data_IF_903390905624
#
_entry.id   IF_903390905624
#
_cell.length_a   1.000
_cell.length_b   1.000
_cell.length_c   1.000
_cell.angle_alpha   90.00
_cell.angle_beta   90.00
_cell.angle_gamma   90.00
#
_symmetry.space_group_name_H-M   'P 1'
#
loop_
_entity.id
_entity.type
_entity.pdbx_description
1 polymer ?
#
# COMPACT_ATOMS: atom_id res chain seq x y z
N UNK A 1 -6.45 -4.30 -0.51
CA UNK A 1 -6.00 -5.63 -0.80
C UNK A 1 -6.74 -6.64 -1.88
N UNK A 2 -6.27 -7.76 -2.53
CA UNK A 2 -6.20 -8.18 -3.76
C UNK A 2 -7.71 -9.12 -3.84
N UNK A 3 -8.15 -8.36 -3.12
CA UNK A 3 -9.61 -9.33 -2.59
C UNK A 3 -10.62 -9.21 -3.78
N UNK A 4 -11.16 -10.49 -4.92
CA UNK A 4 -12.23 -11.03 -5.80
C UNK A 4 -12.98 -11.38 -5.52
N UNK A 5 -14.03 -11.71 -6.69
CA UNK A 5 -14.94 -12.74 -6.34
C UNK A 5 -16.03 -12.28 -5.16
N UNK A 6 -16.58 -11.58 -4.78
CA UNK A 6 -17.09 -11.03 -3.43
C UNK A 6 -16.51 -11.21 -2.24
N UNK A 7 -14.94 -10.97 -2.38
CA UNK A 7 -14.03 -11.33 -1.52
C UNK A 7 -13.84 -13.21 -0.90
N UNK A 8 -14.53 -14.15 -1.92
CA UNK A 8 -14.24 -15.54 -1.81
C UNK A 8 -12.69 -15.48 -2.23
N UNK A 9 -12.16 -14.46 -3.32
CA UNK A 9 -10.88 -15.01 -3.66
C UNK A 9 -9.79 -14.10 -3.60
N UNK A 10 -8.42 -14.14 -3.63
CA UNK A 10 -7.50 -13.37 -3.02
C UNK A 10 -6.26 -13.14 -4.29
N UNK A 11 -6.19 -12.27 -4.71
CA UNK A 11 -5.17 -12.18 -5.76
C UNK A 11 -3.74 -12.43 -5.06
N UNK A 12 -2.80 -12.85 -5.74
CA UNK A 12 -1.38 -12.70 -5.09
C UNK A 12 -0.49 -13.46 -6.38
N UNK A 13 1.12 -12.44 -5.60
CA UNK A 13 2.07 -12.95 -6.64
C UNK A 13 2.46 -14.09 -6.06
N UNK A 14 3.27 -14.82 -6.99
CA UNK A 14 3.73 -16.05 -6.31
C UNK A 14 5.29 -16.73 -7.61
N UNK A 15 6.35 -17.13 -7.20
CA UNK A 15 7.27 -17.31 -8.17
C UNK A 15 7.64 -19.17 -8.61
N UNK A 16 6.41 -19.90 -8.46
CA UNK A 16 6.27 -21.24 -9.06
C UNK A 16 6.80 -21.40 -10.26
N UNK A 17 7.50 -22.45 -10.33
CA UNK A 17 8.04 -22.86 -11.21
C UNK A 17 9.11 -21.79 -11.91
N UNK A 18 9.78 -21.01 -11.16
CA UNK A 18 10.92 -20.04 -10.84
C UNK A 18 10.30 -18.78 -12.17
N UNK A 19 9.12 -18.39 -12.10
CA UNK A 19 8.16 -17.51 -13.12
C UNK A 19 7.42 -16.68 -12.16
N UNK A 20 7.41 -15.13 -12.17
CA UNK A 20 6.53 -14.53 -11.31
C UNK A 20 5.53 -14.56 -11.97
N UNK A 21 4.41 -15.07 -11.46
CA UNK A 21 2.76 -14.40 -12.14
C UNK A 21 2.05 -14.37 -10.70
N UNK A 22 0.83 -13.87 -11.63
CA UNK A 22 -0.21 -13.70 -10.73
C UNK A 22 -1.23 -14.85 -10.28
N UNK A 23 -1.77 -15.10 -9.46
CA UNK A 23 -2.70 -16.51 -8.88
C UNK A 23 -3.74 -15.84 -8.19
N UNK A 24 -4.54 -16.36 -8.11
CA UNK A 24 -5.98 -16.37 -7.32
C UNK A 24 -6.24 -18.05 -6.53
N UNK A 25 -6.40 -17.41 -5.03
CA UNK A 25 -6.92 -18.02 -4.09
C UNK A 25 -7.82 -18.22 -3.27
N UNK A 26 -8.76 -19.20 -3.99
CA UNK A 26 -10.30 -19.51 -3.33
C UNK A 26 -9.57 -19.89 -1.66
N UNK A 27 -10.51 -18.79 -0.88
CA UNK A 27 -9.75 -19.10 0.78
C UNK A 27 -11.03 -20.12 1.61
N UNK A 28 -12.15 -20.66 1.22
CA UNK A 28 -12.77 -21.64 1.32
C UNK A 28 -11.93 -22.87 1.03
N UNK A 29 -11.70 -23.18 -0.05
CA UNK A 29 -11.18 -24.39 -0.91
C UNK A 29 -9.73 -24.66 -0.32
N UNK A 30 -9.15 -23.44 -0.49
CA UNK A 30 -7.52 -23.35 -0.74
C UNK A 30 -7.15 -24.00 -2.21
N UNK A 31 -8.28 -23.93 -3.02
CA UNK A 31 -7.20 -24.13 -4.47
C UNK A 31 -6.92 -22.58 -5.08
N UNK A 32 -5.57 -23.30 -5.66
CA UNK A 32 -5.08 -22.13 -6.44
C UNK A 32 -5.45 -22.03 -7.97
N UNK A 33 -5.81 -21.11 -8.56
CA UNK A 33 -5.45 -20.97 -10.01
C UNK A 33 -4.17 -20.01 -10.07
N UNK A 34 -3.46 -20.45 -11.49
CA UNK A 34 -2.48 -19.05 -12.22
C UNK A 34 -3.69 -18.33 -13.04
N UNK A 35 -3.24 -17.17 -13.07
CA UNK A 35 -4.10 -15.96 -13.98
C UNK A 35 -3.01 -15.44 -15.45
N UNK A 36 -2.33 -15.67 -14.62
CA UNK A 36 -0.80 -14.82 -15.73
C UNK A 36 -0.11 -16.12 -16.27
N UNK A 37 0.49 -15.89 -17.71
CA UNK A 37 1.67 -16.76 -17.46
C UNK A 37 2.78 -16.34 -18.61
N UNK A 38 3.57 -15.31 -17.76
CA UNK A 38 4.58 -14.24 -17.84
C UNK A 38 5.39 -14.82 -18.65
N UNK A 39 6.64 -14.15 -19.18
CA UNK A 39 8.19 -14.42 -19.25
C UNK A 39 8.84 -14.08 -18.33
N UNK A 40 9.67 -14.80 -18.33
CA UNK A 40 10.32 -14.57 -17.17
C UNK A 40 11.59 -13.04 -17.78
N UNK A 41 11.25 -12.11 -17.51
CA UNK A 41 12.07 -10.64 -18.17
C UNK A 41 13.44 -10.50 -17.25
N UNK A 42 14.51 -11.08 -17.59
CA UNK A 42 15.91 -11.19 -17.09
C UNK A 42 16.69 -9.76 -16.71
N UNK A 43 17.06 -9.69 -15.08
CA UNK A 43 17.72 -8.52 -14.81
C UNK A 43 16.10 -7.08 -14.21
N UNK A 44 14.74 -7.93 -14.18
CA UNK A 44 14.01 -6.93 -13.63
C UNK A 44 14.07 -7.85 -12.45
N UNK A 45 13.70 -6.53 -11.45
CA UNK A 45 13.11 -7.14 -10.00
C UNK A 45 11.24 -8.06 -10.66
N UNK A 46 11.96 -8.82 -9.92
CA UNK A 46 10.29 -9.99 -9.59
C UNK A 46 9.39 -9.21 -8.75
N UNK A 47 9.68 -8.25 -8.13
CA UNK A 47 8.22 -7.11 -7.38
C UNK A 47 7.41 -6.99 -8.13
N UNK A 48 7.75 -6.94 -9.47
CA UNK A 48 7.10 -5.94 -10.44
C UNK A 48 5.68 -6.02 -9.57
N UNK A 49 4.87 -7.60 -9.73
CA UNK A 49 3.73 -7.97 -9.39
C UNK A 49 3.10 -7.04 -8.02
N UNK A 50 3.94 -7.59 -7.53
CA UNK A 50 3.39 -6.21 -5.86
C UNK A 50 2.67 -4.94 -6.19
N UNK A 51 3.30 -4.37 -7.62
CA UNK A 51 2.17 -3.01 -7.84
C UNK A 51 0.74 -3.32 -8.31
N UNK A 52 0.45 -4.65 -8.60
CA UNK A 52 -1.12 -5.53 -8.68
C UNK A 52 -2.19 -4.97 -7.88
N UNK A 53 -3.34 -4.74 -8.87
CA UNK A 53 -4.71 -4.65 -8.06
C UNK A 53 -5.49 -4.78 -8.44
N UNK A 54 -6.96 -5.13 -8.03
CA UNK A 54 -8.32 -5.34 -8.14
C UNK A 54 -9.16 -4.67 -8.25
N UNK A 55 -10.08 -4.40 -9.30
CA UNK A 55 -11.04 -3.83 -9.49
C UNK A 55 -11.87 -3.47 -8.25
N UNK A 56 -12.33 -2.88 -7.84
CA UNK A 56 -13.81 -2.62 -6.56
C UNK A 56 -14.89 -2.43 -7.62
N UNK A 57 -15.19 -2.74 -9.10
CA UNK A 57 -16.24 -2.26 -9.80
C UNK A 57 -16.37 -3.29 -10.70
N UNK A 58 -15.15 -3.55 -11.37
CA UNK A 58 -15.25 -5.01 -12.27
C UNK A 58 -14.15 -5.95 -12.18
N UNK A 59 -14.59 -7.24 -12.70
CA UNK A 59 -14.18 -8.78 -12.81
C UNK A 59 -12.48 -8.14 -13.16
N UNK A 60 -12.24 -7.64 -13.25
CA UNK A 60 -10.67 -7.35 -13.64
C UNK A 60 -9.10 -6.92 -12.72
N UNK A 61 -8.11 -7.46 -12.67
CA UNK A 61 -6.72 -7.45 -11.95
C UNK A 61 -6.13 -6.36 -12.98
N UNK A 62 -5.38 -5.84 -12.69
CA UNK A 62 -4.24 -4.81 -13.75
C UNK A 62 -2.89 -4.70 -12.71
N UNK A 63 -2.06 -5.07 -13.71
CA UNK A 63 -0.83 -5.28 -13.39
C UNK A 63 0.15 -4.97 -14.13
N UNK A 64 1.40 -4.88 -13.66
CA UNK A 64 2.73 -3.97 -14.66
C UNK A 64 3.29 -5.46 -15.30
N UNK A 65 3.97 -5.34 -16.45
CA UNK A 65 5.10 -6.24 -17.10
C UNK A 65 5.93 -5.56 -17.69
N UNK A 66 7.09 -5.71 -17.78
CA UNK A 66 8.18 -4.18 -17.92
C UNK A 66 7.71 -3.38 -17.63
N UNK A 67 7.69 -2.42 -19.01
CA UNK A 67 7.07 -1.05 -18.73
C UNK A 67 5.69 -1.33 -19.36
N UNK A 68 5.02 -1.87 -19.34
CA UNK A 68 3.18 -1.83 -19.88
C UNK A 68 2.24 -1.95 -18.50
N UNK A 69 1.47 -1.60 -18.82
CA UNK A 69 0.22 -2.02 -18.04
C UNK A 69 -0.91 -2.58 -18.60
N UNK A 70 -0.95 -3.83 -17.96
CA UNK A 70 -1.97 -4.24 -18.89
C UNK A 70 -3.02 -4.50 -17.74
N UNK A 71 -4.46 -4.54 -18.27
CA UNK A 71 -5.95 -5.25 -17.74
C UNK A 71 -5.85 -6.69 -18.02
N UNK A 72 -6.37 -7.45 -16.74
CA UNK A 72 -6.55 -8.92 -16.89
C UNK A 72 -8.17 -9.30 -16.15
N UNK A 73 -8.90 -9.84 -17.23
CA UNK A 73 -9.89 -10.49 -16.97
C UNK A 73 -9.82 -11.41 -16.07
N UNK A 74 -10.62 -11.53 -15.01
CA UNK A 74 -10.47 -12.58 -14.31
C UNK A 74 -11.46 -13.44 -14.56
N UNK A 75 -12.02 -13.56 -15.51
CA UNK A 75 -13.17 -14.64 -15.99
C UNK A 75 -12.53 -15.51 -16.65
N UNK A 76 -11.97 -14.83 -17.89
CA UNK A 76 -11.84 -15.37 -19.34
C UNK A 76 -10.07 -15.39 -19.16
N UNK A 77 -9.49 -14.52 -18.23
CA UNK A 77 -7.52 -14.66 -18.22
C UNK A 77 -7.09 -13.59 -19.51
N UNK A 78 -7.99 -13.76 -20.50
CA UNK A 78 -7.75 -12.50 -21.45
C UNK A 78 -6.77 -11.06 -20.66
N UNK A 79 -5.52 -10.79 -21.21
CA UNK A 79 -4.81 -9.84 -21.02
C UNK A 79 -4.85 -8.68 -22.18
N UNK A 80 -5.03 -7.41 -21.84
CA UNK A 80 -4.66 -6.45 -22.70
C UNK A 80 -4.10 -5.24 -22.16
N UNK A 81 -3.46 -4.83 -23.12
CA UNK A 81 -2.46 -3.34 -22.75
C UNK A 81 -3.55 -2.33 -22.87
N UNK A 82 -2.67 -1.35 -21.67
CA UNK A 82 -3.79 -0.55 -21.50
C UNK A 82 -2.72 0.76 -22.34
N UNK A 83 -1.44 0.72 -21.24
CA UNK A 83 -0.74 1.52 -21.67
C UNK A 83 1.09 1.18 -21.24
N UNK A 84 1.83 2.55 -21.58
CA UNK A 84 3.45 2.13 -21.87
C UNK A 84 3.93 3.05 -21.03
N UNK A 85 4.90 2.91 -19.76
CA UNK A 85 5.86 4.00 -19.32
C UNK A 85 7.01 4.69 -20.22
N UNK A 86 6.62 5.79 -20.11
CA UNK A 86 7.42 6.83 -21.67
C UNK A 86 9.09 5.83 -21.09
N UNK A 87 9.88 6.19 -22.00
CA UNK A 87 11.50 6.21 -21.40
C UNK A 87 11.81 6.96 -20.72
N UNK A 88 12.77 6.63 -20.00
CA UNK A 88 13.43 7.59 -19.03
C UNK A 88 12.62 7.91 -17.54
N UNK A 89 11.56 7.10 -17.41
CA UNK A 89 10.98 6.99 -15.65
C UNK A 89 10.85 5.68 -15.68
N UNK A 90 10.40 5.41 -14.42
CA UNK A 90 10.77 3.98 -13.53
C UNK A 90 9.06 4.38 -13.25
N UNK A 91 8.04 3.46 -12.92
CA UNK A 91 6.91 3.59 -12.41
C UNK A 91 6.63 3.24 -10.73
N UNK A 92 5.87 3.80 -9.88
CA UNK A 92 5.16 2.88 -8.62
C UNK A 92 3.99 2.03 -8.60
N UNK A 93 3.81 1.77 -7.30
CA UNK A 93 2.17 1.05 -7.16
C UNK A 93 0.99 1.62 -8.05
N UNK A 94 0.28 1.17 -8.01
CA UNK A 94 -1.10 0.76 -8.92
C UNK A 94 -1.93 0.78 -8.38
N UNK A 95 -2.97 1.18 -8.24
CA UNK A 95 -4.39 1.44 -7.87
C UNK A 95 -5.50 1.38 -8.49
N UNK A 96 -6.47 1.28 -8.57
CA UNK A 96 -7.75 1.98 -9.66
C UNK A 96 -8.84 2.36 -8.68
N UNK A 97 -9.37 3.33 -9.55
CA UNK A 97 -11.10 3.72 -8.93
C UNK A 97 -12.18 3.48 -8.56
N UNK A 98 -12.33 3.68 -7.53
CA UNK A 98 -13.81 3.43 -7.01
C UNK A 98 -14.78 2.75 -7.37
N UNK A 99 -14.95 3.38 -9.27
CA UNK A 99 -16.13 3.16 -10.41
C UNK A 99 -14.97 2.41 -11.10
N UNK A 100 -13.67 1.79 -11.04
CA UNK A 100 -13.13 1.14 -11.82
C UNK A 100 -12.99 1.80 -13.32
N UNK A 101 -12.74 2.72 -13.11
CA UNK A 101 -12.63 3.15 -14.59
C UNK A 101 -11.24 4.04 -15.23
N UNK A 102 -10.78 4.43 -14.02
CA UNK A 102 -9.16 4.43 -14.29
C UNK A 102 -8.64 3.80 -13.38
N UNK A 103 -7.39 3.21 -13.80
CA UNK A 103 -5.81 2.90 -13.24
C UNK A 103 -4.90 4.29 -13.17
N UNK A 104 -4.95 4.48 -11.78
CA UNK A 104 -3.79 5.65 -11.50
C UNK A 104 -2.27 4.63 -11.05
N UNK A 105 -1.41 5.33 -11.30
CA UNK A 105 0.09 5.67 -11.06
C UNK A 105 0.66 6.43 -10.81
N UNK A 106 2.36 6.75 -10.08
CA UNK A 106 3.17 7.64 -10.23
C UNK A 106 3.89 7.14 -11.24
N UNK A 107 4.85 7.75 -11.86
CA UNK A 107 5.91 7.65 -12.54
C UNK A 107 6.97 8.46 -12.10
N UNK A 108 8.35 8.14 -12.41
CA UNK A 108 9.35 9.26 -11.57
C UNK A 108 10.94 8.94 -12.26
N UNK A 109 11.19 10.11 -12.80
CA UNK A 109 12.80 10.28 -13.69
C UNK A 109 13.50 9.20 -13.37
N UNK A 110 14.00 7.91 -13.89
CA UNK A 110 14.76 7.18 -13.65
C UNK A 110 16.24 7.77 -13.80
N UNK A 111 16.69 7.84 -12.66
CA UNK A 111 17.85 8.27 -12.10
C UNK A 111 18.86 7.10 -11.49
N UNK A 112 18.64 5.65 -12.39
CA UNK A 112 19.63 4.44 -11.64
C UNK A 112 21.32 4.88 -12.55
N UNK A 113 20.96 5.63 -13.69
CA UNK A 113 22.82 5.83 -14.24
C UNK A 113 23.38 6.89 -13.52
N UNK A 114 22.99 7.70 -12.80
CA UNK A 114 24.17 8.76 -11.77
C UNK A 114 23.58 8.48 -9.90
N UNK A 115 22.46 7.89 -9.63
CA UNK A 115 22.43 7.30 -7.94
C UNK A 115 22.33 6.03 -7.85
N UNK A 116 22.95 5.17 -7.27
CA UNK A 116 23.20 3.90 -6.45
C UNK A 116 21.96 3.19 -5.96
N UNK A 117 20.27 3.21 -6.32
CA UNK A 117 19.28 2.74 -6.48
C UNK A 117 18.80 1.56 -5.63
N UNK A 118 18.50 1.06 -4.55
CA UNK A 118 17.90 -0.33 -4.37
C UNK A 118 16.76 -0.06 -2.83
N UNK A 119 15.49 -0.08 -3.65
CA UNK A 119 14.63 0.43 -2.64
C UNK A 119 13.78 -0.58 -1.80
N UNK A 120 14.00 -1.90 -2.53
CA UNK A 120 13.53 -3.41 -2.14
C UNK A 120 14.34 -3.14 -0.99
N UNK A 121 15.31 -3.02 -1.14
CA UNK A 121 16.43 -3.38 0.03
C UNK A 121 17.27 -2.70 0.90
N UNK A 122 16.60 -1.95 1.64
CA UNK A 122 16.93 -1.11 2.99
C UNK A 122 17.18 0.20 2.73
N UNK A 123 16.20 0.45 1.48
CA UNK A 123 16.05 2.15 1.19
C UNK A 123 17.67 2.74 0.47
N UNK A 124 18.29 2.24 -0.39
CA UNK A 124 19.54 2.69 -0.94
C UNK A 124 19.22 3.76 -1.70
N UNK A 125 19.82 4.92 -2.24
CA UNK A 125 19.33 5.74 -2.44
C UNK A 125 18.53 6.61 -2.38
N UNK A 126 17.86 6.58 -1.37
CA UNK A 126 16.68 7.34 -0.96
C UNK A 126 16.74 8.63 -0.73
N UNK A 127 17.48 9.36 -0.24
CA UNK A 127 17.77 10.73 0.42
C UNK A 127 18.51 11.48 -1.06
N UNK A 128 18.98 10.75 -1.54
CA UNK A 128 19.62 11.50 -2.96
C UNK A 128 18.67 11.37 -3.87
N UNK A 129 17.45 10.37 -4.03
CA UNK A 129 16.93 10.70 -5.11
C UNK A 129 15.96 11.63 -4.63
N UNK A 130 15.44 11.94 -3.54
CA UNK A 130 14.89 13.29 -2.37
C UNK A 130 15.73 14.70 -3.08
N UNK A 131 16.54 14.79 -2.94
CA UNK A 131 17.84 15.86 -3.40
C UNK A 131 17.67 16.01 -4.47
N UNK A 132 17.75 14.97 -5.85
CA UNK A 132 17.77 15.20 -6.76
C UNK A 132 16.33 15.73 -7.60
N UNK A 133 15.30 15.90 -6.67
CA UNK A 133 13.99 16.51 -7.48
C UNK A 133 13.48 15.90 -8.82
N UNK A 134 13.38 14.28 -8.45
CA UNK A 134 13.24 13.73 -9.80
C UNK A 134 11.80 14.49 -10.56
N UNK A 135 11.58 14.77 -11.90
CA UNK A 135 10.19 15.23 -12.72
C UNK A 135 9.33 13.68 -12.29
N UNK A 136 8.42 13.97 -11.46
CA UNK A 136 7.17 12.94 -11.02
C UNK A 136 5.73 13.53 -11.79
N UNK A 137 5.04 12.51 -11.89
CA UNK A 137 4.01 12.24 -12.84
C UNK A 137 3.11 11.65 -12.16
N UNK A 138 1.86 11.99 -12.17
CA UNK A 138 0.64 11.28 -11.73
C UNK A 138 -0.03 10.59 -12.87
N UNK A 139 -0.36 9.74 -13.51
CA UNK A 139 -0.71 9.38 -14.40
C UNK A 139 -2.55 8.61 -14.61
N UNK A 140 -2.94 8.90 -14.98
CA UNK A 140 -4.59 8.58 -15.22
C UNK A 140 -5.08 7.82 -16.27
N UNK A 141 -4.18 6.34 -15.83
CA UNK A 141 -5.08 5.48 -17.39
C UNK A 141 -6.38 5.10 -17.77
N UNK A 142 -7.14 5.16 -18.46
CA UNK A 142 -8.56 4.97 -19.04
C UNK A 142 -8.35 3.14 -18.83
N UNK A 143 -9.62 2.88 -18.61
CA UNK A 143 -9.79 1.45 -18.25
C UNK A 143 -10.16 0.51 -19.61
N UNK A 144 -10.77 1.76 -20.41
CA UNK A 144 -11.42 1.20 -21.67
C UNK A 144 -10.48 1.28 -23.05
N UNK A 145 -9.38 1.79 -22.85
CA UNK A 145 -8.32 1.83 -23.64
C UNK A 145 -8.22 3.03 -24.39
N UNK A 146 -8.95 4.50 -24.12
CA UNK A 146 -9.27 5.26 -25.07
C UNK A 146 -7.89 6.47 -24.50
N UNK A 147 -6.80 5.98 -23.64
CA UNK A 147 -5.12 6.19 -23.52
C UNK A 147 -5.27 6.66 -21.92
N UNK A 148 -3.99 7.22 -21.67
CA UNK A 148 -3.72 8.10 -20.53
C UNK A 148 -3.25 9.71 -20.30
N UNK A 149 -3.68 10.05 -19.37
CA UNK A 149 -3.12 11.55 -19.37
C UNK A 149 -2.15 11.98 -18.08
N UNK A 150 -1.60 12.62 -18.30
CA UNK A 150 -0.89 13.62 -16.53
C UNK A 150 -2.07 14.45 -16.04
N UNK A 151 -2.18 14.06 -14.65
CA UNK A 151 -2.73 14.91 -13.57
C UNK A 151 -2.16 15.40 -12.76
N UNK A 152 -1.02 15.22 -12.66
CA UNK A 152 -0.20 16.14 -11.99
C UNK A 152 1.31 16.06 -12.46
N UNK A 153 1.98 17.17 -12.44
CA UNK A 153 3.19 17.26 -13.19
C UNK A 153 4.07 17.76 -11.71
N UNK A 154 5.41 17.40 -11.15
CA UNK A 154 6.02 18.20 -10.40
C UNK A 154 7.96 17.59 -10.38
N UNK A 155 8.56 18.59 -9.69
CA UNK A 155 9.79 18.21 -9.24
C UNK A 155 9.98 18.03 -8.46
N UNK A 156 9.38 16.46 -7.75
CA UNK A 156 9.24 16.43 -6.07
C UNK A 156 9.31 14.84 -6.35
N UNK A 157 9.53 13.72 -5.45
CA UNK A 157 9.36 12.41 -5.80
C UNK A 157 7.80 12.22 -5.35
N UNK A 158 7.15 11.94 -6.22
CA UNK A 158 5.67 11.33 -5.94
C UNK A 158 5.69 9.63 -6.06
N UNK A 159 5.11 9.59 -4.97
CA UNK A 159 4.84 8.05 -4.66
C UNK A 159 3.54 7.71 -3.99
N UNK A 160 3.25 6.21 -3.81
CA UNK A 160 1.87 5.90 -3.18
C UNK A 160 0.58 6.60 -3.52
N UNK A 161 0.60 6.50 -5.00
CA UNK A 161 -1.08 7.20 -5.33
C UNK A 161 -1.88 6.22 -5.31
N UNK A 162 -3.07 6.87 -4.09
CA UNK A 162 -4.04 5.83 -3.32
C UNK A 162 -5.27 6.43 -3.79
N UNK A 163 -5.96 5.93 -4.59
CA UNK A 163 -7.45 6.73 -5.06
C UNK A 163 -8.52 6.20 -3.86
N UNK A 164 -9.51 6.84 -3.25
CA UNK A 164 -10.24 6.85 -2.39
C UNK A 164 -11.16 5.17 -2.79
N UNK A 165 -11.39 4.49 -1.83
CA UNK A 165 -12.10 3.60 -2.38
C UNK A 165 -14.23 3.70 -2.43
N UNK A 166 -14.42 4.78 -2.27
CA UNK A 166 -15.71 5.26 -2.33
C UNK A 166 -16.02 6.02 -2.59
N UNK A 167 -14.62 7.33 -3.40
CA UNK A 167 -14.99 8.62 -4.35
C UNK A 167 -14.35 8.35 -5.44
N UNK A 168 -14.25 8.48 -6.18
CA UNK A 168 -13.57 7.60 -8.07
C UNK A 168 -13.22 9.48 -8.13
N UNK A 169 -13.03 10.25 -7.42
CA UNK A 169 -12.77 11.83 -7.89
C UNK A 169 -11.36 11.74 -7.05
N UNK A 170 -11.54 11.35 -5.44
CA UNK A 170 -10.36 11.63 -4.59
C UNK A 170 -9.27 10.69 -4.54
N UNK A 171 -8.11 11.41 -4.34
CA UNK A 171 -6.84 10.41 -4.70
C UNK A 171 -6.16 11.21 -3.32
N UNK A 172 -5.07 10.14 -2.73
CA UNK A 172 -4.02 10.31 -1.61
C UNK A 172 -3.24 10.57 -2.75
N UNK A 173 -1.89 11.03 -2.41
CA UNK A 173 -0.47 10.77 -2.87
C UNK A 173 0.64 10.94 -1.91
N UNK A 174 1.93 10.64 -1.68
CA UNK A 174 3.21 11.23 -1.06
C UNK A 174 3.80 11.68 -2.05
N UNK A 175 4.87 12.83 -1.28
CA UNK A 175 6.33 13.39 -1.34
C UNK A 175 6.77 12.51 -0.93
N UNK A 176 7.76 11.43 -1.47
CA UNK A 176 8.54 10.59 -0.72
C UNK A 176 9.78 11.09 -0.53
N UNK A 177 10.57 10.89 0.59
CA UNK A 177 12.30 11.35 0.56
C UNK A 177 12.56 11.38 2.10
N UNK A 178 13.69 11.52 2.53
CA UNK A 178 14.01 11.65 3.86
C UNK A 178 13.11 12.10 4.95
N UNK A 179 12.62 11.97 6.24
CA UNK A 179 11.72 12.37 6.80
C UNK A 179 11.65 13.84 7.00
N UNK A 180 13.30 14.17 6.86
CA UNK A 180 13.33 15.21 8.16
C UNK A 180 13.29 16.67 6.59
N UNK A 181 13.44 16.25 5.38
CA UNK A 181 13.39 17.24 4.01
C UNK A 181 12.07 17.05 3.93
N UNK A 182 11.10 16.21 3.68
CA UNK A 182 9.54 16.15 2.74
C UNK A 182 8.87 17.44 3.97
N UNK A 183 8.59 18.27 2.88
CA UNK A 183 7.53 19.61 3.16
C UNK A 183 6.21 19.12 3.38
N UNK A 184 5.79 18.47 3.45
CA UNK A 184 4.03 17.53 3.63
C UNK A 184 4.35 15.91 3.26
N UNK A 185 3.94 14.97 3.78
CA UNK A 185 3.81 13.75 3.58
C UNK A 185 2.74 13.34 2.82
N UNK A 186 1.70 13.67 3.02
CA UNK A 186 0.13 13.02 2.78
C UNK A 186 -0.53 14.23 2.12
N UNK A 187 -0.90 14.39 0.78
CA UNK A 187 -1.21 14.46 -0.02
C UNK A 187 -2.38 14.65 -0.56
N UNK A 188 -3.70 15.31 -0.81
CA UNK A 188 -5.15 15.01 -1.42
C UNK A 188 -4.91 15.89 -2.61
N UNK A 189 -5.79 15.35 -3.89
CA UNK A 189 -6.04 15.34 -5.63
C UNK A 189 -7.41 15.38 -5.56
N UNK A 190 -7.97 16.40 -5.98
CA UNK A 190 -9.16 15.79 -6.99
C UNK A 190 -8.97 15.82 -8.16
N UNK A 191 -9.09 14.29 -9.27
CA UNK A 191 -9.30 14.18 -10.18
C UNK A 191 -9.64 14.87 -11.34
N UNK A 192 -11.03 15.65 -10.77
CA UNK A 192 -12.12 16.66 -11.75
C UNK A 192 -11.28 18.07 -12.05
N UNK A 193 -11.00 18.58 -10.81
CA UNK A 193 -10.59 19.74 -10.42
C UNK A 193 -8.86 19.73 -11.17
N UNK A 194 -8.26 18.61 -10.61
CA UNK A 194 -6.51 19.18 -10.61
C UNK A 194 -6.02 19.69 -8.99
N UNK A 195 -6.81 20.29 -8.56
CA UNK A 195 -7.04 20.98 -6.63
C UNK A 195 -5.94 19.97 -6.12
N UNK A 196 -4.75 20.24 -5.45
CA UNK A 196 -3.82 19.78 -4.21
C UNK A 196 -3.91 20.10 -3.13
N UNK A 197 -4.52 19.87 -2.06
CA UNK A 197 -3.98 20.20 -0.56
C UNK A 197 -3.56 19.33 0.26
N UNK A 198 -2.85 19.78 1.38
CA UNK A 198 -2.44 18.65 2.20
C UNK A 198 -3.37 18.28 3.38
N UNK A 199 -3.06 17.02 3.39
CA UNK A 199 -3.81 15.99 4.62
C UNK A 199 -3.05 15.95 5.67
N UNK A 200 -3.33 16.48 6.95
CA UNK A 200 -2.79 16.71 8.08
C UNK A 200 -1.21 17.48 7.41
N UNK A 201 -1.21 18.75 7.53
CA UNK A 201 -0.57 19.77 7.51
C UNK A 201 0.80 19.45 8.27
N UNK A 202 2.08 19.20 8.21
CA UNK A 202 3.03 19.40 9.12
C UNK A 202 2.94 20.19 9.45
N UNK A 203 3.28 19.76 11.21
CA UNK A 203 3.14 21.04 12.28
C UNK A 203 4.80 21.68 12.70
N UNK A 204 5.90 20.49 12.21
CA UNK A 204 7.06 20.93 12.77
C UNK A 204 8.35 19.94 12.18
N UNK A 205 9.25 20.15 11.73
CA UNK A 205 10.00 19.89 11.12
C UNK A 205 10.83 18.29 11.37
N UNK A 206 10.55 18.89 12.70
CA UNK A 206 11.05 17.04 13.80
C UNK A 206 10.00 15.91 13.40
N UNK A 207 8.90 16.05 13.22
CA UNK A 207 7.43 14.84 13.22
C UNK A 207 8.16 14.16 11.86
N UNK A 208 7.55 13.35 11.88
CA UNK A 208 7.54 12.19 11.04
C UNK A 208 6.27 11.33 10.76
N UNK A 209 5.28 11.89 9.71
CA UNK A 209 4.01 11.03 9.86
C UNK A 209 3.97 11.04 8.54
N UNK A 210 3.33 10.12 7.96
CA UNK A 210 2.71 8.90 6.72
C UNK A 210 2.50 7.70 7.00
N UNK A 211 2.78 6.85 5.60
CA UNK A 211 2.63 5.30 5.72
C UNK A 211 0.78 5.35 5.79
N UNK A 212 0.36 6.52 4.81
CA UNK A 212 -1.66 6.99 4.88
C UNK A 212 -1.79 6.02 4.19
N UNK A 213 -3.39 5.12 4.58
CA UNK A 213 -4.10 4.54 3.86
C UNK A 213 -5.45 5.27 4.32
N UNK A 214 -6.50 5.01 2.85
CA UNK A 214 -8.07 5.14 3.17
C UNK A 214 -8.56 4.34 4.17
N UNK A 215 -9.49 4.35 5.23
CA UNK A 215 -10.51 3.86 5.56
C UNK A 215 -11.89 3.32 4.47
N UNK A 216 -12.57 2.65 5.12
CA UNK A 216 -13.37 1.91 3.97
C UNK A 216 -14.22 2.72 3.69
N UNK A 217 -14.72 3.54 4.06
CA UNK A 217 -15.39 4.74 3.82
C UNK A 217 -15.17 5.67 2.94
N UNK A 218 -13.99 5.73 2.40
CA UNK A 218 -13.12 6.56 1.52
C UNK A 218 -13.27 7.91 1.93
N UNK A 219 -13.57 8.34 2.84
CA UNK A 219 -13.46 9.96 3.45
C UNK A 219 -12.15 9.84 4.13
N UNK A 220 -12.08 9.06 4.96
CA UNK A 220 -11.05 9.21 6.17
C UNK A 220 -9.56 8.63 5.85
N UNK A 221 -8.62 8.98 6.36
CA UNK A 221 -7.24 8.49 6.12
C UNK A 221 -6.36 8.46 7.43
N UNK A 222 -6.09 7.56 7.22
CA UNK A 222 -5.40 6.67 8.92
C UNK A 222 -3.85 6.67 8.44
N UNK A 223 -2.99 7.30 9.25
CA UNK A 223 -1.98 7.15 9.21
C UNK A 223 -0.58 7.03 10.59
N UNK A 224 0.23 7.18 10.49
CA UNK A 224 1.02 6.99 12.11
C UNK A 224 2.37 7.44 11.85
N UNK A 225 3.29 7.38 12.79
CA UNK A 225 4.12 8.29 12.92
C UNK A 225 5.21 8.54 14.31
N UNK A 226 6.00 9.43 14.50
CA UNK A 226 6.49 10.50 15.53
C UNK A 226 6.22 11.76 15.48
N UNK A 227 5.80 12.37 16.25
CA UNK A 227 5.31 13.63 17.03
C UNK A 227 6.88 14.24 17.11
N UNK A 228 6.95 15.63 17.40
CA UNK A 228 8.22 16.39 17.44
C UNK A 228 9.06 15.72 18.96
N UNK A 229 8.32 15.46 19.71
CA UNK A 229 9.30 14.95 20.98
C UNK A 229 9.82 13.92 20.84
N UNK A 230 9.98 13.37 19.56
CA UNK A 230 9.52 11.32 19.54
C UNK A 230 9.00 10.39 19.86
N UNK A 231 7.90 10.70 20.61
CA UNK A 231 6.88 9.97 20.76
C UNK A 231 5.96 9.32 19.71
N UNK A 232 6.07 7.95 19.65
CA UNK A 232 5.17 7.39 18.18
C UNK A 232 3.79 8.06 18.53
N UNK A 233 3.06 8.39 17.61
CA UNK A 233 1.63 8.45 17.69
C UNK A 233 0.35 7.62 16.00
N UNK A 234 -0.61 7.13 16.71
CA UNK A 234 -1.34 6.78 14.83
C UNK A 234 -2.64 8.09 15.21
N UNK A 235 -3.32 8.35 13.73
CA UNK A 235 -4.55 8.99 13.81
C UNK A 235 -5.25 9.20 12.43
N UNK A 236 -6.15 9.67 12.38
CA UNK A 236 -6.98 9.64 11.12
C UNK A 236 -7.65 10.96 11.08
N UNK A 237 -8.10 10.93 10.02
CA UNK A 237 -8.88 12.40 9.90
C UNK A 237 -9.54 12.35 8.61
N UNK A 238 -10.66 13.74 7.99
CA UNK A 238 -11.17 13.49 7.01
C UNK A 238 -10.21 14.03 6.02
N UNK A 239 -10.56 13.09 4.24
CA UNK A 239 -9.37 14.16 3.52
C UNK A 239 -9.47 15.40 3.25
N UNK A 240 -10.04 16.06 3.71
CA UNK A 240 -10.16 17.66 3.86
C UNK A 240 -9.32 18.23 5.23
N UNK A 241 -8.85 17.57 5.99
CA UNK A 241 -8.45 18.02 7.17
C UNK A 241 -9.50 18.27 8.51
N UNK A 242 -10.55 17.96 8.20
CA UNK A 242 -11.23 17.81 9.27
C UNK A 242 -11.41 16.18 10.18
N UNK A 243 -12.57 16.32 11.06
CA UNK A 243 -12.40 15.54 12.00
C UNK A 243 -11.11 14.49 12.41
N UNK A 244 -10.17 15.52 13.02
CA UNK A 244 -9.30 15.09 13.18
C UNK A 244 -8.80 14.49 14.48
N UNK A 245 -8.47 12.87 14.68
CA UNK A 245 -8.24 12.09 16.47
C UNK A 245 -7.05 11.68 15.72
N UNK A 246 -6.16 11.93 16.37
CA UNK A 246 -4.73 11.60 16.62
C UNK A 246 -4.69 11.25 18.38
N UNK A 247 -3.75 10.25 18.75
CA UNK A 247 -3.22 9.63 19.95
C UNK A 247 -2.19 9.35 19.81
N UNK A 248 -1.22 9.43 21.38
CA UNK A 248 0.09 8.88 21.64
C UNK A 248 -0.12 6.98 21.66
N UNK A 249 0.92 6.60 21.21
CA UNK A 249 1.50 5.12 20.70
C UNK A 249 2.52 4.80 20.88
N UNK A 250 2.12 4.18 22.48
CA UNK A 250 3.64 3.52 23.26
C UNK A 250 4.85 2.53 22.21
N UNK A 251 4.60 2.09 21.27
CA UNK A 251 4.99 1.37 20.44
C UNK A 251 5.55 1.43 19.53
N UNK A 252 6.35 0.82 18.50
CA UNK A 252 6.38 0.93 17.26
C UNK A 252 5.39 -0.20 16.84
N UNK A 253 4.54 0.29 15.03
CA UNK A 253 3.43 0.12 14.97
C UNK A 253 3.67 -1.06 13.23
N UNK A 254 5.54 -0.94 12.71
CA UNK A 254 5.13 -1.24 11.89
C UNK A 254 4.12 -0.99 10.60
N UNK A 255 4.08 -1.64 9.46
CA UNK A 255 2.86 -1.59 8.82
C UNK A 255 1.89 -1.40 9.36
N UNK A 256 0.80 -0.28 8.91
CA UNK A 256 -0.25 -0.71 9.86
C UNK A 256 -1.78 -0.74 8.61
N UNK A 257 -2.90 -1.45 9.46
CA UNK A 257 -4.08 -1.44 8.47
C UNK A 257 -5.85 -1.08 9.78
N UNK A 258 -6.79 -0.74 9.29
CA UNK A 258 -7.86 -0.62 10.07
C UNK A 258 -8.95 -0.15 8.93
N UNK A 259 -10.05 -0.29 8.95
CA UNK A 259 -11.23 0.14 8.35
C UNK A 259 -12.11 0.83 8.54
N UNK A 260 -12.14 1.39 9.79
CA UNK A 260 -12.91 2.65 10.22
C UNK A 260 -12.27 2.98 11.31
N UNK A 261 -10.76 2.71 12.18
CA UNK A 261 -10.03 3.27 13.22
C UNK A 261 -10.78 2.68 14.44
N UNK A 262 -11.55 1.67 14.69
CA UNK A 262 -12.14 1.37 15.71
C UNK A 262 -11.29 0.04 16.37
N UNK A 263 -10.62 -0.95 15.27
CA UNK A 263 -9.59 -1.84 15.56
C UNK A 263 -8.33 -1.53 14.39
N UNK A 264 -7.18 -1.78 14.88
CA UNK A 264 -6.08 -1.53 14.22
C UNK A 264 -5.39 -3.00 14.13
N UNK A 265 -4.62 -3.45 13.06
CA UNK A 265 -3.23 -4.37 13.01
C UNK A 265 -2.55 -3.72 12.48
N UNK A 266 -1.62 -4.62 12.91
CA UNK A 266 0.25 -3.71 12.16
C UNK A 266 1.33 -5.12 12.93
N UNK A 267 2.29 -4.87 12.13
CA UNK A 267 3.38 -5.93 11.97
C UNK A 267 4.37 -5.27 12.98
N UNK A 268 4.57 -4.58 13.97
CA UNK A 268 5.58 -4.13 15.19
C UNK A 268 6.47 -5.27 15.32
N UNK A 269 7.68 -5.19 15.53
CA UNK A 269 8.30 -6.21 15.99
C UNK A 269 8.32 -7.70 15.57
N UNK A 270 8.04 -8.89 16.16
CA UNK A 270 7.72 -10.18 15.86
C UNK A 270 6.13 -10.53 15.70
N UNK A 271 5.14 -9.73 16.10
CA UNK A 271 4.25 -10.03 16.47
C UNK A 271 2.83 -9.56 15.58
N UNK A 272 2.08 -10.16 14.81
CA UNK A 272 0.72 -9.24 14.59
C UNK A 272 0.24 -8.94 15.42
N UNK A 273 -0.44 -7.32 15.50
CA UNK A 273 -0.47 -6.92 16.99
C UNK A 273 -2.10 -6.47 16.39
N UNK A 274 -2.91 -6.18 16.84
CA UNK A 274 -3.94 -5.15 17.59
C UNK A 274 -4.01 -4.47 19.04
N UNK A 275 -4.85 -3.30 18.32
CA UNK A 275 -5.33 -1.98 19.27
C UNK A 275 -6.80 -1.57 19.00
N UNK A 276 -7.42 -1.01 19.65
CA UNK A 276 -8.93 -1.33 19.67
C UNK A 276 -9.11 0.59 20.65
N UNK A 277 -9.88 0.98 19.79
CA UNK A 277 -10.29 2.95 20.11
C UNK A 277 -11.24 2.36 21.63
N UNK A 278 -10.77 3.12 22.05
CA UNK A 278 -11.64 3.63 23.61
C UNK A 278 -12.82 4.56 23.73
N UNK A 279 -12.64 5.14 22.67
CA UNK A 279 -12.98 7.05 22.27
C UNK A 279 -11.97 7.95 22.63
N UNK A 280 -10.72 7.43 23.22
CA UNK A 280 -9.64 8.86 23.51
C UNK A 280 -8.04 8.39 23.26
N UNK A 281 -7.99 7.09 23.21
CA UNK A 281 -6.79 6.26 23.05
C UNK A 281 -7.10 5.10 22.57
N UNK A 282 -6.01 4.41 22.17
CA UNK A 282 -5.87 3.18 21.88
C UNK A 282 -5.68 2.45 22.82
N UNK A 283 -6.65 1.19 23.26
CA UNK A 283 -6.01 -0.38 24.49
C UNK A 283 -4.92 -0.83 23.47
N UNK A 284 -4.14 -1.44 24.06
CA UNK A 284 -3.44 -3.25 23.60
C UNK A 284 -1.89 -2.43 23.74
N UNK A 285 -1.16 -2.87 22.96
CA UNK A 285 -1.05 -4.45 22.27
C UNK A 285 -1.54 -5.50 22.41
N UNK A 286 -2.46 -6.12 22.24
CA UNK A 286 -2.49 -7.56 22.16
C UNK A 286 -1.83 -8.29 20.77
N UNK A 287 -1.48 -9.25 21.11
CA UNK A 287 -0.92 -10.05 20.24
C UNK A 287 -1.92 -11.14 19.79
N UNK A 288 -2.43 -11.24 18.20
CA UNK A 288 -2.70 -12.20 17.98
C UNK A 288 -2.03 -13.25 17.16
N UNK A 289 -1.14 -13.00 16.77
CA UNK A 289 -0.10 -14.11 16.34
C UNK A 289 1.66 -13.62 16.20
N UNK A 290 2.85 -14.97 16.27
CA UNK A 290 3.64 -14.27 15.96
C UNK A 290 3.85 -14.43 14.18
N UNK A 291 4.23 -13.13 13.65
CA UNK A 291 4.68 -13.14 12.31
C UNK A 291 6.11 -14.07 11.81
N UNK A 292 7.33 -13.73 12.83
CA UNK A 292 8.23 -14.71 12.40
C UNK A 292 8.81 -14.26 11.15
N UNK A 293 8.43 -12.65 10.48
CA UNK A 293 8.68 -12.88 9.11
C UNK A 293 10.76 -12.26 9.02
N UNK A 294 11.08 -12.52 7.95
CA UNK A 294 12.68 -11.87 7.58
C UNK A 294 12.43 -11.00 7.20
N UNK A 295 11.79 -9.99 6.75
CA UNK A 295 11.48 -8.57 6.25
C UNK A 295 12.45 -7.98 5.80
N UNK A 296 13.35 -8.76 5.10
CA UNK A 296 14.71 -8.72 4.73
C UNK A 296 14.47 -7.30 2.92
N UNK A 297 13.42 -8.15 2.43
CA UNK A 297 12.77 -7.50 1.45
C UNK A 297 11.31 -7.24 1.10
N UNK A 298 10.51 -6.40 0.31
CA UNK A 298 9.68 -5.91 0.85
C UNK A 298 8.82 -7.09 0.26
N UNK A 299 8.81 -8.10 -0.71
CA UNK A 299 8.02 -9.30 -0.78
C UNK A 299 7.66 -10.06 0.81
N UNK A 300 8.55 -9.90 1.87
CA UNK A 300 8.57 -10.67 2.48
C UNK A 300 8.67 -10.09 3.71
N UNK A 301 8.35 -8.58 3.85
CA UNK A 301 6.93 -7.97 4.85
C UNK A 301 6.00 -8.59 4.96
N UNK A 302 5.53 -8.27 6.17
CA UNK A 302 4.08 -8.83 6.66
C UNK A 302 2.92 -8.80 5.98
N UNK A 303 3.25 -6.47 6.38
CA UNK A 303 1.78 -6.36 5.54
C UNK A 303 0.31 -6.68 5.88
N UNK A 304 -0.13 -6.86 7.50
CA UNK A 304 -1.31 -7.24 7.57
C UNK A 304 -2.44 -6.77 7.36
N UNK A 305 -3.05 -7.20 6.65
CA UNK A 305 -4.80 -6.67 6.18
C UNK A 305 -5.98 -7.46 6.49
N UNK A 306 -6.67 -6.60 7.45
CA UNK A 306 -8.51 -7.23 7.63
C UNK A 306 -8.48 -7.89 6.21
N UNK A 307 -9.33 -8.91 6.31
CA UNK A 307 -10.93 -9.31 5.05
C UNK A 307 -11.92 -7.80 5.21
N UNK A 308 -12.59 -7.93 4.65
CA UNK A 308 -13.95 -6.80 4.04
C UNK A 308 -14.65 -7.00 5.41
N UNK A 309 -14.94 -8.22 6.12
CA UNK A 309 -15.73 -8.10 7.35
C UNK A 309 -14.98 -7.90 8.88
N UNK A 310 -13.56 -7.97 8.99
CA UNK A 310 -12.98 -7.45 9.89
C UNK A 310 -12.75 -8.79 10.49
N UNK A 311 -13.07 -10.29 10.59
CA UNK A 311 -13.18 -11.36 11.25
C UNK A 311 -11.58 -12.22 10.77
N UNK A 312 -10.79 -11.89 9.55
CA UNK A 312 -9.17 -12.30 9.53
C UNK A 312 -8.67 -11.26 9.45
N UNK A 313 -7.27 -11.91 9.86
CA UNK A 313 -6.27 -10.63 9.12
C UNK A 313 -4.96 -11.68 8.32
N UNK A 314 -5.40 -11.62 7.07
CA UNK A 314 -4.04 -12.03 5.84
C UNK A 314 -2.82 -11.21 5.60
N UNK A 315 -1.49 -11.97 5.98
CA UNK A 315 -0.22 -11.36 6.40
C UNK A 315 0.43 -12.52 5.36
N UNK A 316 1.59 -11.84 5.06
CA UNK A 316 2.71 -12.82 4.77
C UNK A 316 3.88 -13.35 5.72
N UNK A 317 4.52 -14.35 5.58
CA UNK A 317 5.78 -14.45 6.90
C UNK A 317 6.86 -15.57 5.67
N UNK A 318 7.77 -15.19 6.12
CA UNK A 318 8.62 -16.57 5.52
C UNK A 318 9.57 -17.41 6.76
N UNK A 319 8.22 -17.64 8.04
CA UNK A 319 8.60 -18.63 9.01
C UNK A 319 9.26 -20.18 8.84
N UNK A 320 8.25 -19.97 7.39
CA UNK A 320 8.55 -21.66 6.84
C UNK A 320 9.58 -21.75 6.08
N UNK A 321 10.55 -20.96 6.07
CA UNK A 321 12.26 -20.66 5.08
C UNK A 321 11.58 -20.13 4.06
N UNK A 322 11.01 -20.31 3.66
CA UNK A 322 9.76 -19.28 2.10
C UNK A 322 8.89 -17.85 2.51
N UNK A 323 8.66 -17.00 1.42
CA UNK A 323 7.38 -16.68 1.96
C UNK A 323 6.43 -17.20 1.66
N UNK A 324 5.05 -17.15 2.59
CA UNK A 324 3.82 -17.26 2.49
C UNK A 324 2.77 -16.89 2.29
N UNK A 325 1.63 -16.69 2.06
CA UNK A 325 0.77 -15.94 2.73
C UNK A 325 -0.26 -16.62 3.88
N UNK A 326 -0.45 -16.52 5.06
CA UNK A 326 -1.19 -16.74 6.13
C UNK A 326 -2.18 -15.93 6.56
N UNK A 327 -3.49 -16.51 7.25
CA UNK A 327 -4.73 -15.84 7.52
C UNK A 327 -5.07 -16.79 8.92
N UNK A 328 -5.48 -15.66 9.60
CA UNK A 328 -5.50 -15.97 11.18
C UNK A 328 -6.67 -15.27 11.34
N UNK A 329 -8.00 -15.77 12.25
CA UNK A 329 -9.00 -15.22 12.98
C UNK A 329 -8.68 -14.53 13.86
N UNK A 330 -9.60 -13.08 14.30
CA UNK A 330 -9.73 -12.25 15.08
C UNK A 330 -10.52 -12.57 15.88
N UNK A 331 -10.15 -12.89 16.98
CA UNK A 331 -10.71 -13.32 17.98
C UNK A 331 -11.89 -12.55 18.78
N UNK A 332 -12.37 -12.62 19.92
CA UNK A 332 -12.54 -11.39 20.97
C UNK A 332 -11.00 -10.68 21.41
N UNK A 333 -11.17 -9.33 21.22
CA UNK A 333 -10.18 -8.44 21.54
C UNK A 333 -9.54 -8.44 23.14
N UNK A 334 -10.36 -8.87 23.85
CA UNK A 334 -9.83 -9.09 25.39
C UNK A 334 -9.43 -10.63 25.93
N UNK A 335 -9.75 -11.62 24.84
CA UNK A 335 -9.54 -12.75 24.82
C UNK A 335 -7.41 -12.76 24.62
N UNK A 336 -7.39 -11.90 23.95
CA UNK A 336 -5.78 -11.84 23.58
C UNK A 336 -5.04 -11.59 24.59
N UNK A 337 -3.76 -12.08 24.50
CA UNK A 337 -2.81 -12.20 25.34
C UNK A 337 -2.16 -10.38 24.97
N UNK A 338 -1.65 -9.37 26.67
CA UNK A 338 -1.34 -8.42 26.63
C UNK A 338 0.48 -8.63 25.91
N UNK A 339 0.96 -7.56 25.27
CA UNK A 339 1.63 -7.68 24.97
C UNK A 339 2.59 -6.65 25.86
N UNK A 340 2.92 -7.14 27.40
CA UNK A 340 3.90 -6.29 27.48
C UNK A 340 4.95 -5.93 27.31
N UNK A 341 5.70 -4.26 27.65
CA UNK A 341 6.78 -4.27 26.85
C UNK A 341 8.32 -4.81 26.81
N UNK A 342 8.69 -5.35 26.08
CA UNK A 342 9.60 -6.24 25.78
C UNK A 342 10.76 -5.34 25.71
N UNK A 343 11.47 -4.68 26.46
CA UNK A 343 12.44 -3.43 26.43
C UNK A 343 12.97 -4.46 25.41
N UNK A 344 13.66 -3.39 24.43
CA UNK A 344 14.57 -4.35 23.07
C UNK A 344 15.82 -3.37 23.65
#
# INVERSE_FOLDING_TARGET
PGWFDHGRRLLFASDRENRSNLFGLDLTSGAITQLTDLDKVPGTDEAVLMASCVSPARNEAYYRHQQRVFALDLSTLNARKLWEIPPGFIGDLMHVSADGKCVLTSIFEDLSDRIRIDYDRGYVGFAETYEARPLSRIIRIAVDGTGADVVREEHQWISHVNPSPTQPHLVSFCHEGAWVGVDNRIWGLDLNTGEVWKIRPRQSDRERIGHEYWFHDGLHVGYHGTWPDGRYCIGHLKYDNTDHVEAAFPQATGHTHSHDGSLIVGDGGKDVRLWRWNGHSYDGPRCLCRHDASQHIQKLHVHPRFTSDGKQVLYTSSVSGYGNLYVVDVPDFDSLPLIEDRKQ
#
